data_IF_543586204124
#
_entry.id   IF_543586204124
#
_cell.length_a   1.000
_cell.length_b   1.000
_cell.length_c   1.000
_cell.angle_alpha   90.00
_cell.angle_beta   90.00
_cell.angle_gamma   90.00
#
_symmetry.space_group_name_H-M   'P 1'
#
loop_
_entity.id
_entity.type
_entity.pdbx_description
1 polymer ?
#
# COMPACT_ATOMS: atom_id res chain seq x y z
N UNK A 1 6.89 29.44 11.76
CA UNK A 1 6.16 27.99 12.10
C UNK A 1 5.13 27.35 11.67
N UNK A 2 5.05 26.23 10.43
CA UNK A 2 3.93 25.80 9.74
C UNK A 2 2.98 24.93 10.32
N UNK A 3 1.82 25.28 10.85
CA UNK A 3 0.85 25.05 11.49
C UNK A 3 0.56 24.02 10.55
N UNK A 4 1.04 22.80 11.03
CA UNK A 4 0.47 20.86 10.51
C UNK A 4 -0.78 21.14 10.87
N UNK A 5 -2.08 20.33 9.98
CA UNK A 5 -3.18 19.99 10.75
C UNK A 5 -3.12 18.50 11.27
N UNK A 6 -3.32 18.70 12.67
CA UNK A 6 -3.45 17.54 13.39
C UNK A 6 -4.64 16.75 12.52
N UNK A 7 -4.60 14.77 12.88
CA UNK A 7 -5.64 14.28 12.83
C UNK A 7 -6.62 14.57 13.43
N UNK A 8 -8.13 14.57 12.74
CA UNK A 8 -9.16 14.79 14.01
C UNK A 8 -10.26 13.69 13.16
N UNK A 9 -11.46 13.87 13.71
CA UNK A 9 -12.43 12.73 12.88
C UNK A 9 -13.47 13.96 12.19
N UNK A 10 -12.74 14.76 11.89
CA UNK A 10 -14.02 16.09 11.55
C UNK A 10 -13.07 16.11 9.82
N UNK A 11 -11.36 15.69 10.18
CA UNK A 11 -10.68 16.21 8.42
C UNK A 11 -10.89 14.53 7.15
N UNK A 12 -11.28 13.54 7.82
CA UNK A 12 -12.13 12.42 7.18
C UNK A 12 -13.75 12.53 6.87
N UNK A 13 -13.92 12.79 5.63
CA UNK A 13 -15.56 12.57 5.34
C UNK A 13 -16.04 10.95 4.65
N UNK A 14 -16.29 10.43 5.99
CA UNK A 14 -16.95 9.17 5.30
C UNK A 14 -18.13 8.99 4.85
N UNK A 15 -18.44 8.13 3.51
CA UNK A 15 -19.81 8.32 2.83
C UNK A 15 -20.52 7.08 3.69
N UNK A 16 -21.86 7.35 4.01
CA UNK A 16 -22.25 6.60 4.74
C UNK A 16 -22.64 5.21 4.27
N UNK A 17 -22.50 4.64 3.01
CA UNK A 17 -22.44 2.91 2.70
C UNK A 17 -20.67 3.20 2.36
N UNK A 18 -19.92 3.37 2.66
CA UNK A 18 -18.25 2.80 2.72
C UNK A 18 -17.95 1.36 2.76
N UNK A 19 -18.57 1.52 4.25
CA UNK A 19 -18.16 -0.50 4.63
C UNK A 19 -19.20 -1.07 3.30
N UNK A 20 -20.44 -1.01 2.80
CA UNK A 20 -20.89 -1.84 1.66
C UNK A 20 -19.90 -1.85 0.52
N UNK A 21 -19.58 -0.43 0.45
CA UNK A 21 -18.83 -0.77 -0.60
C UNK A 21 -17.13 -1.16 -1.06
N UNK A 22 -16.94 -1.21 0.47
CA UNK A 22 -15.83 -2.09 0.86
C UNK A 22 -15.84 -3.74 0.89
N UNK A 23 -16.91 -4.00 1.27
CA UNK A 23 -17.33 -5.56 0.91
C UNK A 23 -17.21 -6.10 -0.55
N UNK A 24 -18.22 -5.24 -1.54
CA UNK A 24 -18.07 -5.43 -2.79
C UNK A 24 -16.56 -5.32 -3.34
N UNK A 25 -15.88 -4.57 -3.15
CA UNK A 25 -14.17 -4.30 -3.20
C UNK A 25 -13.92 -6.09 -2.87
N UNK A 26 -13.93 -6.43 -1.74
CA UNK A 26 -13.28 -7.22 -1.30
C UNK A 26 -13.95 -9.02 -1.77
N UNK A 27 -15.43 -8.90 -2.91
CA UNK A 27 -15.67 -9.77 -2.81
C UNK A 27 -15.34 -9.63 -4.70
N UNK A 28 -15.04 -8.25 -5.18
CA UNK A 28 -14.49 -8.48 -6.43
C UNK A 28 -13.52 -9.44 -6.33
N UNK A 29 -12.09 -8.74 -5.82
CA UNK A 29 -10.95 -8.89 -5.70
C UNK A 29 -11.14 -10.73 -5.27
N UNK A 30 -11.69 -11.27 -4.38
CA UNK A 30 -11.54 -12.86 -4.56
C UNK A 30 -12.39 -13.35 -5.69
N UNK A 31 -13.60 -13.01 -6.27
CA UNK A 31 -13.50 -13.42 -7.12
C UNK A 31 -12.67 -13.55 -8.54
N UNK A 32 -11.65 -12.43 -8.72
CA UNK A 32 -10.74 -12.52 -9.70
C UNK A 32 -10.16 -13.28 -9.13
N UNK A 33 -8.94 -13.73 -8.09
CA UNK A 33 -8.56 -14.39 -7.69
C UNK A 33 -8.71 -15.74 -7.33
N UNK A 34 -10.21 -15.84 -7.05
CA UNK A 34 -10.48 -17.46 -7.76
C UNK A 34 -10.09 -17.93 -9.02
N UNK A 35 -10.56 -16.95 -10.02
CA UNK A 35 -10.70 -17.05 -11.66
C UNK A 35 -9.18 -17.48 -11.83
N UNK A 36 -8.33 -16.62 -11.61
CA UNK A 36 -6.71 -16.58 -11.56
C UNK A 36 -6.39 -18.06 -10.78
N UNK A 37 -6.59 -18.53 -9.92
CA UNK A 37 -6.32 -19.68 -8.67
C UNK A 37 -6.86 -21.20 -10.60
N UNK A 38 -8.17 -21.08 -10.46
CA UNK A 38 -9.13 -21.67 -11.58
C UNK A 38 -8.05 -22.23 -12.68
N UNK A 39 -7.23 -21.07 -13.55
CA UNK A 39 -6.93 -20.80 -14.39
C UNK A 39 -4.91 -21.64 -14.56
N UNK A 40 -3.91 -21.23 -13.61
CA UNK A 40 -3.00 -21.47 -12.68
C UNK A 40 -3.07 -22.56 -12.16
N UNK A 41 -3.56 -22.67 -11.50
CA UNK A 41 -3.40 -24.12 -10.38
C UNK A 41 -2.76 -23.47 -9.29
N UNK A 42 -2.26 -22.29 -8.59
CA UNK A 42 -1.72 -22.21 -7.90
C UNK A 42 -1.93 -20.57 -7.76
N UNK A 43 -2.26 -20.44 -6.10
CA UNK A 43 -2.78 -18.86 -5.87
C UNK A 43 -1.30 -17.65 -6.37
N UNK A 44 -1.71 -16.52 -6.74
CA UNK A 44 -0.93 -15.26 -7.14
C UNK A 44 -2.16 -14.33 -6.47
N UNK A 45 -1.38 -13.08 -6.70
CA UNK A 45 -2.18 -11.73 -6.04
C UNK A 45 -2.72 -11.35 -7.18
N UNK A 46 -4.27 -10.27 -6.59
CA UNK A 46 -4.76 -9.51 -7.64
C UNK A 46 -4.21 -8.84 -8.75
N UNK A 47 -3.81 -7.86 -7.63
CA UNK A 47 -2.52 -6.89 -7.87
C UNK A 47 -1.05 -7.25 -7.61
N UNK A 48 0.11 -6.36 -8.35
CA UNK A 48 1.67 -6.76 -7.87
C UNK A 48 1.47 -7.92 -8.01
N UNK A 49 1.52 -8.81 -8.65
CA UNK A 49 1.26 -10.09 -9.21
C UNK A 49 2.80 -10.58 -9.36
N UNK A 50 3.05 -9.89 -9.77
CA UNK A 50 4.99 -10.06 -10.87
C UNK A 50 5.66 -9.26 -9.94
N UNK A 51 6.73 -10.09 -9.17
CA UNK A 51 7.38 -9.85 -8.49
C UNK A 51 8.35 -9.35 -9.05
N UNK A 52 9.41 -8.35 -9.49
CA UNK A 52 10.93 -7.98 -10.23
C UNK A 52 11.89 -8.23 -8.64
N UNK A 53 11.26 -7.96 -7.76
CA UNK A 53 12.85 -8.18 -6.83
C UNK A 53 12.17 -7.99 -5.59
N UNK A 54 13.28 -9.04 -4.33
CA UNK A 54 12.86 -8.60 -2.93
C UNK A 54 14.54 -8.44 -2.63
N UNK A 55 14.20 -7.47 -1.87
CA UNK A 55 15.83 -7.12 -0.74
C UNK A 55 15.48 -6.84 0.39
N UNK A 56 16.53 -7.51 1.52
CA UNK A 56 16.79 -7.26 2.63
C UNK A 56 17.92 -5.80 2.94
N UNK A 57 17.55 -5.09 3.63
CA UNK A 57 18.32 -4.17 4.17
C UNK A 57 18.30 -3.08 5.36
N UNK A 58 18.60 -1.98 5.49
CA UNK A 58 18.44 -1.25 6.26
C UNK A 58 17.50 -0.03 5.86
N UNK A 59 16.64 0.87 6.90
CA UNK A 59 16.30 1.98 6.20
C UNK A 59 16.51 2.72 7.57
N UNK A 60 17.53 3.69 7.41
CA UNK A 60 18.17 5.14 8.63
C UNK A 60 17.63 6.11 8.44
N UNK A 61 17.03 6.84 9.59
CA UNK A 61 16.33 8.32 9.83
C UNK A 61 17.11 9.32 10.37
N UNK A 62 18.09 10.43 8.97
CA UNK A 62 18.73 11.15 9.59
C UNK A 62 18.42 12.16 10.74
N UNK A 63 19.50 12.21 11.12
CA UNK A 63 19.48 12.78 12.61
C UNK A 63 19.21 14.90 12.34
N UNK A 64 18.85 14.96 11.05
CA UNK A 64 19.09 16.21 10.47
C UNK A 64 17.85 16.37 9.72
N UNK A 65 16.75 16.17 10.05
CA UNK A 65 15.45 16.09 9.31
C UNK A 65 14.82 17.41 9.20
N UNK A 66 14.59 18.20 8.65
CA UNK A 66 13.46 19.33 8.90
C UNK A 66 12.40 19.10 10.07
N UNK A 67 12.33 19.79 10.80
CA UNK A 67 11.22 19.93 12.03
C UNK A 67 9.92 19.03 11.67
N UNK A 68 9.55 19.79 10.24
CA UNK A 68 8.02 19.46 9.64
C UNK A 68 8.21 17.77 9.19
N UNK A 69 9.20 17.50 9.36
CA UNK A 69 9.24 15.90 8.58
C UNK A 69 10.06 15.03 10.08
N UNK A 70 10.37 15.53 10.94
CA UNK A 70 10.82 14.53 12.04
C UNK A 70 9.51 14.09 12.97
N UNK A 71 8.47 13.55 12.61
CA UNK A 71 7.59 13.24 13.26
C UNK A 71 7.50 12.14 13.02
N UNK A 72 6.76 11.11 13.92
CA UNK A 72 6.31 9.51 14.04
C UNK A 72 7.08 8.84 13.93
N UNK A 73 7.26 8.00 13.18
CA UNK A 73 8.52 7.09 13.11
C UNK A 73 9.84 8.11 12.76
N UNK A 74 9.31 8.98 12.08
CA UNK A 74 10.65 10.07 11.54
C UNK A 74 11.41 11.11 12.64
N UNK A 75 10.74 11.01 14.05
CA UNK A 75 10.73 11.87 15.27
C UNK A 75 12.38 11.58 15.91
N UNK A 76 12.80 10.23 15.54
CA UNK A 76 14.05 9.87 16.11
C UNK A 76 15.15 9.16 15.32
N UNK A 77 16.26 9.98 15.21
CA UNK A 77 17.46 9.22 14.61
C UNK A 77 17.73 7.97 14.25
N UNK A 78 17.64 6.96 13.74
CA UNK A 78 18.02 5.40 14.04
C UNK A 78 18.14 4.80 13.10
N UNK A 79 18.54 3.32 13.23
CA UNK A 79 18.26 2.63 11.42
C UNK A 79 17.80 0.93 11.93
N UNK A 80 16.96 0.67 11.09
CA UNK A 80 15.96 -0.21 11.53
C UNK A 80 16.41 -1.34 10.48
N UNK A 81 16.32 -2.41 10.48
CA UNK A 81 16.22 -3.28 9.79
C UNK A 81 14.59 -3.23 8.36
N UNK A 82 14.77 -3.69 7.07
CA UNK A 82 14.06 -3.85 6.61
C UNK A 82 13.92 -4.50 5.07
N UNK A 83 12.57 -4.60 4.25
CA UNK A 83 12.45 -5.22 3.49
C UNK A 83 11.44 -4.72 2.44
N UNK A 84 12.26 -4.59 1.16
CA UNK A 84 11.50 -4.33 -0.05
C UNK A 84 11.08 -5.51 -1.32
N UNK A 85 9.85 -5.00 -1.62
CA UNK A 85 9.28 -5.91 -2.37
C UNK A 85 9.42 -4.91 -4.23
N UNK A 86 9.73 -5.08 -5.31
CA UNK A 86 9.45 -4.43 -6.42
C UNK A 86 8.35 -5.32 -7.25
N UNK A 87 7.53 -4.72 -7.53
CA UNK A 87 6.32 -5.22 -8.22
C UNK A 87 6.17 -4.78 -9.15
N UNK A 88 5.23 -5.38 -10.73
CA UNK A 88 4.09 -4.96 -11.62
C UNK A 88 2.58 -4.91 -10.93
N UNK A 89 2.42 -3.55 -11.09
CA UNK A 89 1.13 -3.99 -10.74
C UNK A 89 -0.21 -5.02 -11.43
N UNK A 90 -0.12 -4.90 -12.58
CA UNK A 90 -0.99 -5.55 -12.93
C UNK A 90 -0.83 -7.05 -12.28
N UNK A 91 -2.07 -7.90 -12.31
CA UNK A 91 -2.51 -9.02 -12.03
C UNK A 91 -2.07 -10.31 -12.99
N UNK A 92 -1.73 -9.88 -13.79
CA UNK A 92 -1.68 -10.60 -15.51
C UNK A 92 0.56 -11.20 -15.36
N UNK A 93 0.71 -12.26 -15.92
CA UNK A 93 2.54 -12.20 -15.83
C UNK A 93 2.49 -11.60 -17.02
N UNK A 94 2.47 -10.46 -17.20
CA UNK A 94 3.08 -9.26 -18.34
C UNK A 94 4.60 -9.35 -18.64
N UNK A 95 4.72 -10.01 -20.22
CA UNK A 95 6.49 -9.07 -20.40
C UNK A 95 6.70 -8.26 -19.61
N UNK A 96 8.43 -7.94 -19.32
CA UNK A 96 8.82 -6.87 -18.96
C UNK A 96 9.10 -5.49 -19.81
N UNK A 97 9.16 -6.00 -21.05
CA UNK A 97 9.49 -4.65 -21.94
C UNK A 97 7.42 -3.89 -22.27
N UNK A 98 6.57 -4.65 -21.49
CA UNK A 98 5.47 -3.98 -21.77
C UNK A 98 5.44 -2.73 -20.51
N UNK A 99 4.88 -1.36 -21.09
CA UNK A 99 4.79 -0.34 -20.47
C UNK A 99 3.94 -1.14 -19.34
N UNK A 100 4.30 -1.11 -17.87
CA UNK A 100 3.13 -1.08 -16.78
C UNK A 100 3.55 -0.29 -15.57
N UNK A 101 2.68 0.07 -14.48
CA UNK A 101 2.76 1.08 -13.58
C UNK A 101 3.79 -0.13 -12.32
N UNK A 102 4.90 0.44 -11.82
CA UNK A 102 5.73 -0.22 -10.76
C UNK A 102 5.35 -0.18 -9.46
N UNK A 103 5.65 -1.18 -8.70
CA UNK A 103 4.59 -0.89 -6.91
C UNK A 103 6.45 -0.75 -6.22
N UNK A 104 6.31 -0.22 -5.14
CA UNK A 104 7.20 -0.71 -3.76
C UNK A 104 6.54 -0.85 -2.70
N UNK A 105 6.83 -1.72 -1.86
CA UNK A 105 6.06 -2.39 -0.61
C UNK A 105 7.62 -2.20 0.05
N UNK A 106 7.47 -1.60 0.92
CA UNK A 106 8.65 -1.09 2.32
C UNK A 106 8.15 -1.51 3.04
N UNK A 107 8.50 -2.24 4.07
CA UNK A 107 8.50 -3.02 5.65
C UNK A 107 9.34 -3.08 6.54
N UNK A 108 9.38 -1.93 7.31
CA UNK A 108 10.34 -1.68 8.46
C UNK A 108 10.18 -2.09 10.10
N UNK A 109 10.72 -2.82 9.70
CA UNK A 109 11.04 -3.62 11.84
C UNK A 109 11.29 -2.76 12.73
N UNK A 110 10.98 -3.14 13.96
CA UNK A 110 11.11 -2.54 15.15
C UNK A 110 10.79 -1.29 15.58
N UNK A 111 9.76 -0.59 14.99
CA UNK A 111 9.14 0.26 15.12
C UNK A 111 8.20 0.93 16.25
N UNK A 112 8.73 1.51 16.96
CA UNK A 112 7.81 1.57 18.53
C UNK A 112 6.65 2.75 18.31
N UNK A 113 5.58 2.95 19.08
CA UNK A 113 4.74 3.69 19.15
C UNK A 113 3.45 3.20 18.41
N UNK A 114 2.69 4.43 18.60
CA UNK A 114 1.04 4.00 18.30
C UNK A 114 1.21 4.23 17.02
N UNK A 115 0.21 3.43 16.30
CA UNK A 115 -0.08 2.97 14.87
C UNK A 115 -2.02 3.46 14.42
N UNK A 116 -1.56 3.87 13.26
CA UNK A 116 -3.61 3.37 12.67
C UNK A 116 -3.95 2.41 12.95
N UNK A 117 -5.23 1.80 13.38
CA UNK A 117 -5.55 0.32 14.01
C UNK A 117 -5.30 -0.23 14.74
N UNK A 118 -4.15 0.09 15.39
CA UNK A 118 -3.54 -0.68 16.95
C UNK A 118 -3.29 -2.08 17.09
N UNK A 119 -2.85 -2.40 15.61
CA UNK A 119 -2.67 -4.26 15.86
C UNK A 119 -1.52 -5.37 16.69
N UNK A 120 -1.00 -4.00 17.81
CA UNK A 120 0.23 -4.35 18.48
C UNK A 120 1.48 -5.01 17.65
N UNK A 121 1.58 -4.64 16.32
CA UNK A 121 2.63 -4.90 15.68
C UNK A 121 3.43 -3.68 15.73
N UNK A 122 4.97 -4.22 15.54
CA UNK A 122 6.11 -2.81 15.51
C UNK A 122 6.76 -3.47 14.06
N UNK A 123 6.30 -2.69 13.32
CA UNK A 123 6.28 -2.76 11.81
C UNK A 123 5.68 -1.75 10.84
N UNK A 124 6.49 -0.97 10.62
CA UNK A 124 5.62 0.27 9.54
C UNK A 124 5.72 -0.35 8.23
N UNK A 125 4.46 0.02 7.66
CA UNK A 125 4.68 -0.36 5.95
C UNK A 125 4.44 1.10 5.29
N UNK A 126 4.69 0.92 4.22
CA UNK A 126 4.75 2.02 3.09
C UNK A 126 4.65 1.15 1.29
N UNK A 127 3.76 1.81 0.91
CA UNK A 127 3.73 1.53 -0.51
C UNK A 127 3.47 2.69 -1.54
N UNK A 128 4.41 2.52 -2.59
CA UNK A 128 4.94 3.46 -3.43
C UNK A 128 4.30 2.97 -5.04
N UNK A 129 4.04 4.01 -5.60
CA UNK A 129 3.99 3.50 -7.15
C UNK A 129 4.94 4.34 -7.88
N UNK A 130 4.97 4.26 -9.29
CA UNK A 130 5.78 5.15 -10.10
C UNK A 130 5.28 6.23 -11.16
N UNK A 131 3.91 6.43 -10.48
CA UNK A 131 3.06 7.60 -10.84
C UNK A 131 3.19 8.37 -9.97
N UNK A 132 2.86 9.73 -10.73
CA UNK A 132 2.96 11.00 -9.94
C UNK A 132 2.00 11.23 -9.34
N UNK A 133 0.94 10.88 -9.41
CA UNK A 133 -0.58 11.13 -8.18
C UNK A 133 -0.97 9.63 -7.80
N UNK A 134 -1.82 9.19 -7.12
CA UNK A 134 -2.44 8.11 -6.69
C UNK A 134 -3.38 8.33 -7.93
N UNK A 135 -4.07 7.49 -8.78
CA UNK A 135 -5.01 7.42 -10.04
C UNK A 135 -6.18 7.63 -9.31
N UNK A 136 -6.67 6.31 -8.13
CA UNK A 136 -7.64 6.17 -7.42
C UNK A 136 -7.76 7.07 -6.01
N UNK A 137 -8.20 7.52 -6.10
CA UNK A 137 -8.92 9.31 -5.09
C UNK A 137 -9.82 8.71 -3.70
N UNK A 138 -10.47 7.37 -3.88
CA UNK A 138 -11.75 7.27 -3.39
C UNK A 138 -12.19 5.70 -3.33
N UNK A 139 -12.98 5.44 -2.59
CA UNK A 139 -13.57 3.82 -2.50
C UNK A 139 -14.68 3.66 -3.58
N UNK A 140 -15.71 4.54 -3.75
CA UNK A 140 -16.32 4.40 -5.28
C UNK A 140 -15.65 4.35 -6.48
N UNK A 141 -15.00 4.85 -6.80
CA UNK A 141 -13.60 4.95 -8.19
C UNK A 141 -12.89 3.53 -7.99
N UNK A 142 -12.68 3.32 -6.27
CA UNK A 142 -11.88 1.82 -6.37
C UNK A 142 -12.79 0.53 -6.74
N UNK A 143 -14.07 0.65 -6.29
CA UNK A 143 -14.60 -0.62 -6.07
C UNK A 143 -15.36 -0.67 -7.98
N UNK A 144 -15.35 0.37 -8.46
CA UNK A 144 -16.04 0.62 -10.07
C UNK A 144 -14.71 -0.01 -10.60
N UNK A 145 -13.11 -0.10 -10.64
CA UNK A 145 -12.21 -0.54 -10.99
C UNK A 145 -12.23 -1.66 -10.64
N UNK A 146 -12.45 -2.66 -9.88
CA UNK A 146 -12.49 -4.02 -9.15
C UNK A 146 -13.65 -4.57 -9.36
N UNK A 147 -14.91 -3.85 -9.68
CA UNK A 147 -15.53 -4.54 -10.39
C UNK A 147 -15.60 -5.02 -12.32
N UNK A 148 -15.13 -3.82 -13.01
CA UNK A 148 -14.90 -4.51 -14.13
C UNK A 148 -13.85 -5.10 -14.27
N UNK A 149 -12.70 -5.48 -13.53
CA UNK A 149 -11.94 -6.53 -13.33
C UNK A 149 -12.17 -8.00 -13.24
N UNK A 150 -13.54 -8.13 -12.31
CA UNK A 150 -13.86 -9.08 -11.81
C UNK A 150 -15.36 -9.85 -12.75
N UNK A 151 -15.76 -8.95 -14.07
CA UNK A 151 -16.25 -9.28 -14.95
C UNK A 151 -15.62 -9.71 -15.84
#
# INVERSE_FOLDING_TARGET
MTDYVAYSDDLEVVPDNEDAQINDIVSYLQTTQKRTFDERRHATRDTHAKGQGFLKGTFTIEADLPEELAQSLFATPGTHDAVLRFATEPGAMLDDRQPAARGLGLKIFDVDGDKLGNDGRTTQDFTFNNCPVLPLTDVPTYREIHYLKAE
#
